data_IF_511359056454
#
_entry.id   IF_511359056454
#
_cell.length_a   1.000
_cell.length_b   1.000
_cell.length_c   1.000
_cell.angle_alpha   90.00
_cell.angle_beta   90.00
_cell.angle_gamma   90.00
#
_symmetry.space_group_name_H-M   'P 1'
#
loop_
_entity.id
_entity.type
_entity.pdbx_description
1 polymer ?
#
# COMPACT_ATOMS: atom_id res chain seq x y z
N UNK A 1 14.42 -8.36 13.54
CA UNK A 1 14.77 -8.29 12.22
C UNK A 1 16.00 -8.66 11.92
N UNK A 2 16.07 -9.57 10.52
CA UNK A 2 17.58 -10.11 10.44
C UNK A 2 17.52 -9.06 9.52
N UNK A 3 19.73 -9.31 8.91
CA UNK A 3 19.97 -8.19 7.95
C UNK A 3 19.29 -8.67 6.60
N UNK A 4 18.49 -10.05 6.40
CA UNK A 4 18.48 -10.35 4.46
C UNK A 4 16.30 -9.45 4.85
N UNK A 5 15.81 -9.42 5.83
CA UNK A 5 14.54 -8.65 5.70
C UNK A 5 15.03 -6.75 5.61
N UNK A 6 16.13 -6.23 6.42
CA UNK A 6 16.06 -5.07 6.32
C UNK A 6 16.84 -4.99 5.06
N UNK A 7 17.75 -5.57 4.40
CA UNK A 7 18.08 -5.20 3.49
C UNK A 7 17.00 -4.72 2.08
N UNK A 8 15.89 -5.73 1.88
CA UNK A 8 15.12 -6.00 1.59
C UNK A 8 14.36 -4.02 1.08
N UNK A 9 14.44 -3.81 2.02
CA UNK A 9 13.21 -2.60 2.65
C UNK A 9 13.74 -1.30 2.89
N UNK A 10 15.24 -1.22 2.61
CA UNK A 10 16.13 -0.25 2.87
C UNK A 10 15.62 0.75 2.07
N UNK A 11 15.98 0.77 1.12
CA UNK A 11 15.45 1.62 -1.00
C UNK A 11 13.81 1.87 -0.16
N UNK A 12 13.07 1.46 0.44
CA UNK A 12 11.66 1.83 0.75
C UNK A 12 11.98 2.49 1.93
N UNK A 13 12.80 2.03 2.87
CA UNK A 13 13.11 3.09 3.90
C UNK A 13 13.71 4.58 3.43
N UNK A 14 14.57 4.55 2.62
CA UNK A 14 15.73 5.85 2.00
C UNK A 14 14.25 6.73 0.98
N UNK A 15 13.44 5.73 0.58
CA UNK A 15 12.33 6.72 -0.08
C UNK A 15 10.99 7.39 1.32
N UNK A 16 11.19 7.04 2.00
CA UNK A 16 10.16 7.33 3.20
C UNK A 16 8.75 6.74 2.63
N UNK A 17 8.80 5.69 2.46
CA UNK A 17 7.67 4.58 1.53
C UNK A 17 7.26 3.61 2.81
N UNK A 18 7.86 3.51 3.90
CA UNK A 18 7.58 2.96 4.87
C UNK A 18 6.90 2.83 6.16
N UNK A 19 5.47 2.04 6.38
CA UNK A 19 4.29 2.31 7.63
C UNK A 19 5.41 2.75 8.42
N UNK A 20 4.81 3.47 9.59
CA UNK A 20 5.57 4.01 10.63
C UNK A 20 5.87 2.92 11.62
N UNK A 21 5.77 1.54 11.89
CA UNK A 21 5.73 0.50 12.27
C UNK A 21 6.74 -0.28 11.80
N UNK A 22 7.29 -0.63 10.37
CA UNK A 22 8.20 -0.71 9.79
C UNK A 22 9.84 -0.19 10.05
N UNK A 23 9.33 1.30 9.66
CA UNK A 23 10.05 1.91 9.95
C UNK A 23 11.13 2.19 11.13
N UNK A 24 9.94 2.20 12.31
CA UNK A 24 10.86 2.13 13.85
C UNK A 24 11.55 1.10 13.60
N UNK A 25 11.19 -0.33 13.12
CA UNK A 25 11.94 -1.56 13.49
C UNK A 25 13.06 -1.73 12.07
N UNK A 26 13.18 -1.08 11.53
CA UNK A 26 14.68 -0.60 10.27
C UNK A 26 15.21 0.07 11.26
N UNK A 27 14.53 1.10 12.07
CA UNK A 27 15.82 2.60 12.63
C UNK A 27 16.37 1.54 14.31
N UNK A 28 15.47 0.40 14.93
CA UNK A 28 15.92 -0.44 15.73
C UNK A 28 16.61 -1.37 15.24
N UNK A 29 17.27 -1.95 13.84
CA UNK A 29 18.21 -2.68 13.72
C UNK A 29 19.52 -1.85 13.27
N UNK A 30 19.24 -0.83 12.73
CA UNK A 30 20.18 0.01 12.00
C UNK A 30 21.29 0.92 13.33
N UNK A 31 20.57 0.79 14.81
CA UNK A 31 21.27 1.27 15.83
C UNK A 31 21.98 -0.21 15.58
N UNK A 32 21.67 -1.15 15.74
CA UNK A 32 22.76 -2.56 16.22
C UNK A 32 23.21 -2.82 14.99
N UNK A 33 22.70 -2.65 13.63
CA UNK A 33 24.10 -3.48 12.67
C UNK A 33 24.66 -2.59 12.11
N UNK A 34 26.10 -2.54 12.35
CA UNK A 34 26.73 -2.01 11.32
C UNK A 34 26.90 -1.83 9.92
N UNK A 35 26.98 -3.30 9.68
CA UNK A 35 26.42 -4.21 8.04
C UNK A 35 25.70 -2.52 7.65
N UNK A 36 24.57 -2.85 8.52
CA UNK A 36 23.08 -2.79 7.59
C UNK A 36 22.95 -0.78 7.57
N UNK A 37 24.03 -0.07 8.98
CA UNK A 37 23.92 1.01 8.67
C UNK A 37 25.03 1.64 7.43
N UNK A 38 26.05 0.90 7.09
CA UNK A 38 27.17 1.12 6.46
C UNK A 38 26.63 1.52 5.09
N UNK A 39 25.48 0.56 4.59
CA UNK A 39 24.52 0.26 3.62
C UNK A 39 23.37 1.41 3.11
N UNK A 40 23.02 2.30 4.50
CA UNK A 40 22.04 3.10 3.89
C UNK A 40 23.26 4.78 3.82
N UNK A 41 24.40 4.73 4.20
CA UNK A 41 25.20 6.20 4.84
C UNK A 41 25.91 5.86 3.40
N UNK A 42 25.99 5.09 2.72
CA UNK A 42 26.49 4.96 1.25
C UNK A 42 25.46 5.49 0.46
N UNK A 43 25.42 6.63 0.07
CA UNK A 43 24.41 6.57 -1.03
C UNK A 43 24.71 5.89 -2.45
N UNK A 44 23.76 5.23 -2.79
CA UNK A 44 23.26 4.42 -3.38
C UNK A 44 23.36 5.67 -4.72
N UNK A 45 24.56 5.71 -5.20
CA UNK A 45 24.53 6.65 -6.34
C UNK A 45 23.92 5.67 -7.56
N UNK A 46 22.10 5.65 -7.35
CA UNK A 46 22.15 4.91 -8.55
C UNK A 46 22.41 5.36 -9.65
N UNK A 47 23.28 4.44 -10.35
CA UNK A 47 24.32 5.18 -11.28
C UNK A 47 23.01 6.08 -12.26
N UNK A 48 23.26 7.08 -12.42
CA UNK A 48 22.68 8.30 -13.45
C UNK A 48 23.61 7.99 -14.36
N UNK A 49 22.60 6.99 -15.01
CA UNK A 49 22.80 6.39 -16.46
C UNK A 49 22.60 8.04 -16.93
N UNK A 50 23.87 8.20 -17.43
CA UNK A 50 23.56 9.89 -18.12
C UNK A 50 22.54 9.89 -19.16
N UNK A 51 21.35 10.07 -18.82
CA UNK A 51 20.07 10.69 -19.96
C UNK A 51 20.94 11.21 -21.00
N UNK A 52 20.74 10.51 -21.68
CA UNK A 52 22.23 10.18 -23.05
C UNK A 52 21.03 11.38 -23.37
N UNK A 53 21.84 12.38 -24.69
CA UNK A 53 21.26 13.61 -25.43
C UNK A 53 19.83 12.66 -25.76
N UNK A 54 19.76 11.15 -26.27
CA UNK A 54 18.35 11.04 -26.90
C UNK A 54 17.63 10.58 -25.69
N UNK A 55 17.41 10.99 -24.43
CA UNK A 55 16.06 10.17 -23.37
C UNK A 55 15.26 11.10 -23.60
N UNK A 56 15.40 11.99 -24.26
CA UNK A 56 13.99 13.19 -24.47
C UNK A 56 13.61 12.61 -25.38
N UNK A 57 14.17 12.64 -26.64
CA UNK A 57 13.57 12.30 -27.68
C UNK A 57 12.89 10.41 -27.91
N UNK A 58 13.71 9.60 -27.14
CA UNK A 58 12.59 8.32 -26.18
C UNK A 58 11.49 8.81 -25.66
N UNK A 59 11.84 10.28 -25.11
CA UNK A 59 10.49 9.85 -24.33
C UNK A 59 9.61 10.91 -25.05
N UNK A 60 9.86 11.48 -25.86
CA UNK A 60 8.99 11.71 -26.77
C UNK A 60 8.13 11.26 -27.92
N UNK A 61 9.00 10.55 -28.14
CA UNK A 61 8.57 9.08 -29.28
C UNK A 61 7.69 7.96 -28.48
N UNK A 62 7.73 7.70 -27.19
CA UNK A 62 6.94 6.57 -26.61
C UNK A 62 5.93 7.57 -25.95
N UNK A 63 5.98 8.45 -25.78
CA UNK A 63 4.43 9.61 -25.39
C UNK A 63 3.84 9.95 -26.91
N UNK A 64 4.46 9.92 -27.61
CA UNK A 64 3.40 10.09 -29.27
C UNK A 64 2.96 8.88 -29.55
N UNK A 65 3.68 7.63 -29.38
CA UNK A 65 3.44 6.38 -29.61
C UNK A 65 2.00 5.88 -28.35
N UNK A 66 2.05 6.51 -27.58
CA UNK A 66 1.51 6.19 -26.54
C UNK A 66 0.24 7.01 -26.48
N UNK A 67 -0.04 8.16 -27.06
CA UNK A 67 -1.00 9.16 -27.09
C UNK A 67 -1.91 9.52 -28.62
N UNK A 68 -0.87 8.53 -29.29
CA UNK A 68 -1.75 8.13 -30.76
C UNK A 68 -2.72 6.93 -30.21
N UNK A 69 -4.41 7.72 -30.50
CA UNK A 69 -5.58 6.52 -29.85
C UNK A 69 -5.06 5.34 -30.20
N UNK A 70 -5.11 4.25 -30.17
CA UNK A 70 -4.93 2.79 -31.17
C UNK A 70 -6.21 2.91 -31.87
N UNK A 71 -6.60 3.88 -33.33
CA UNK A 71 -7.44 4.37 -33.66
C UNK A 71 -7.01 2.94 -35.32
N UNK A 72 -7.03 1.49 -34.91
CA UNK A 72 -7.09 0.61 -36.01
C UNK A 72 -7.30 -0.83 -35.46
N UNK A 73 -7.65 -0.87 -33.86
CA UNK A 73 -8.11 -2.21 -34.04
C UNK A 73 -9.41 -1.86 -32.29
N UNK A 74 -9.94 -1.38 -32.69
CA UNK A 74 -11.82 -1.73 -31.81
C UNK A 74 -12.27 -2.92 -33.33
N UNK A 75 -11.18 -3.86 -32.97
CA UNK A 75 -12.74 -5.17 -32.62
C UNK A 75 -13.45 -5.19 -31.94
N UNK A 76 -14.57 -5.08 -32.19
CA UNK A 76 -15.29 -5.42 -30.99
C UNK A 76 -15.22 -6.21 -30.84
N UNK A 77 -14.85 -6.67 -29.46
CA UNK A 77 -14.82 -7.85 -29.00
C UNK A 77 -16.15 -7.54 -27.82
N UNK A 78 -16.91 -8.22 -28.86
CA UNK A 78 -17.98 -8.18 -27.81
C UNK A 78 -18.43 -9.40 -26.56
N UNK A 79 -17.57 -8.64 -25.62
CA UNK A 79 -17.40 -9.10 -24.16
C UNK A 79 -18.90 -8.95 -23.82
N UNK A 80 -19.60 -10.37 -23.53
CA UNK A 80 -20.63 -10.34 -22.91
C UNK A 80 -21.07 -10.05 -21.21
N UNK A 81 -20.93 -8.32 -21.36
CA UNK A 81 -21.67 -7.96 -20.63
C UNK A 81 -23.29 -8.09 -20.56
N UNK A 82 -22.87 -9.57 -19.53
CA UNK A 82 -23.51 -10.17 -18.37
C UNK A 82 -23.86 -11.27 -18.19
N UNK A 83 -23.83 -11.98 -17.42
CA UNK A 83 -24.55 -13.63 -17.18
C UNK A 83 -25.81 -13.36 -16.94
N UNK A 84 -26.47 -13.87 -18.01
CA UNK A 84 -28.05 -14.11 -17.77
C UNK A 84 -28.78 -15.21 -16.70
N UNK A 85 -28.03 -15.39 -16.01
CA UNK A 85 -28.51 -16.48 -14.66
C UNK A 85 -29.21 -15.34 -13.39
N UNK A 86 -29.96 -15.62 -13.08
CA UNK A 86 -30.80 -14.31 -12.45
C UNK A 86 -30.27 -15.40 -10.84
N UNK A 87 -30.53 -16.63 -11.05
CA UNK A 87 -29.80 -17.09 -9.64
C UNK A 87 -28.59 -16.50 -9.04
N UNK A 88 -27.67 -15.61 -9.60
CA UNK A 88 -27.01 -15.17 -8.49
C UNK A 88 -27.27 -13.91 -7.55
N UNK A 89 -28.96 -13.26 -8.21
CA UNK A 89 -28.94 -12.24 -7.12
C UNK A 89 -29.91 -13.01 -5.93
N UNK A 90 -30.29 -14.07 -6.14
CA UNK A 90 -30.65 -14.86 -4.89
C UNK A 90 -29.73 -15.46 -4.24
N UNK A 91 -28.69 -15.63 -4.40
CA UNK A 91 -27.59 -15.62 -3.35
C UNK A 91 -27.21 -14.62 -2.94
N UNK A 92 -27.03 -13.47 -3.08
CA UNK A 92 -26.77 -12.06 -2.54
C UNK A 92 -27.91 -12.02 -1.46
N UNK A 93 -28.61 -12.03 -1.61
CA UNK A 93 -30.02 -11.78 -0.50
C UNK A 93 -29.62 -13.29 0.57
N UNK A 94 -30.17 -14.26 0.65
CA UNK A 94 -29.27 -14.99 1.18
C UNK A 94 -28.18 -15.21 2.25
N UNK A 95 -27.12 -14.75 1.12
CA UNK A 95 -25.44 -14.24 2.39
C UNK A 95 -25.97 -13.05 3.30
N UNK A 96 -26.34 -12.11 3.00
CA UNK A 96 -26.99 -10.63 3.61
C UNK A 96 -27.71 -11.08 5.01
N UNK A 97 -29.06 -11.93 4.52
CA UNK A 97 -29.53 -12.23 5.66
C UNK A 97 -28.83 -13.26 7.05
N UNK A 98 -27.81 -14.49 6.43
CA UNK A 98 -26.96 -15.00 7.34
C UNK A 98 -26.08 -14.12 7.77
N UNK A 99 -25.42 -13.12 7.42
CA UNK A 99 -24.53 -11.77 8.09
C UNK A 99 -24.96 -11.42 9.28
N UNK A 100 -26.29 -10.94 8.68
CA UNK A 100 -27.29 -10.18 9.82
C UNK A 100 -27.46 -10.90 11.37
N UNK A 101 -27.89 -12.15 10.82
CA UNK A 101 -28.22 -12.94 11.96
C UNK A 101 -27.14 -13.33 13.00
N UNK A 102 -26.00 -13.29 12.29
CA UNK A 102 -24.72 -13.34 12.90
C UNK A 102 -24.60 -12.30 13.68
N UNK A 103 -24.54 -11.20 13.37
CA UNK A 103 -24.46 -9.91 13.90
C UNK A 103 -25.57 -9.70 15.31
N UNK A 104 -26.45 -10.37 15.24
CA UNK A 104 -27.55 -9.93 15.61
C UNK A 104 -27.56 -10.78 16.80
N UNK A 105 -26.95 -11.95 16.94
CA UNK A 105 -27.11 -13.28 17.83
C UNK A 105 -25.94 -12.69 18.89
N UNK A 106 -24.69 -12.27 18.33
CA UNK A 106 -23.62 -12.26 18.90
C UNK A 106 -23.59 -10.64 19.49
N UNK A 107 -24.55 -10.84 21.11
CA UNK A 107 -24.77 -9.73 21.73
C UNK A 107 -23.75 -8.31 21.56
N UNK A 108 -23.71 -7.49 21.21
CA UNK A 108 -22.64 -6.55 21.38
C UNK A 108 -23.12 -5.64 22.70
N UNK A 109 -22.06 -6.30 23.40
CA UNK A 109 -21.89 -5.09 25.10
C UNK A 109 -21.86 -4.09 24.28
N UNK A 110 -22.80 -3.08 24.84
CA UNK A 110 -22.90 -1.81 24.43
C UNK A 110 -21.79 -1.27 25.61
N UNK A 111 -20.36 -1.20 24.67
CA UNK A 111 -19.08 -0.38 25.02
C UNK A 111 -19.42 1.29 25.64
N UNK A 112 -19.66 0.94 27.59
CA UNK A 112 -20.00 2.02 27.93
C UNK A 112 -18.73 3.02 27.73
N UNK A 113 -18.69 4.10 27.21
CA UNK A 113 -17.31 5.00 27.05
C UNK A 113 -17.28 4.88 28.42
N UNK A 114 -16.39 5.30 29.16
CA UNK A 114 -15.91 5.84 30.35
C UNK A 114 -15.98 7.03 29.84
N UNK A 115 -16.91 7.86 30.94
CA UNK A 115 -16.76 9.33 31.47
C UNK A 115 -15.69 9.82 31.27
N UNK A 116 -15.04 10.85 30.92
CA UNK A 116 -13.74 11.52 31.04
C UNK A 116 -13.71 12.11 32.31
N UNK A 117 -13.39 11.08 33.33
CA UNK A 117 -12.55 11.67 34.77
C UNK A 117 -11.22 11.86 35.07
N UNK A 118 -10.61 13.26 35.10
CA UNK A 118 -9.90 13.64 35.60
C UNK A 118 -8.27 12.96 35.06
N UNK A 119 -7.61 14.04 34.11
CA UNK A 119 -6.75 14.31 34.28
C UNK A 119 -6.21 15.53 34.66
N UNK A 120 -5.49 14.74 36.26
CA UNK A 120 -5.05 15.42 37.32
C UNK A 120 -3.47 15.63 36.49
N UNK A 121 -3.31 17.25 36.49
CA UNK A 121 -2.52 18.11 36.03
C UNK A 121 -1.42 18.14 37.32
N UNK A 122 -0.74 16.61 37.68
CA UNK A 122 0.01 17.20 38.89
C UNK A 122 1.27 18.76 39.01
N UNK A 123 0.95 19.49 39.64
CA UNK A 123 1.77 20.58 40.06
C UNK A 123 3.00 19.93 40.77
N UNK A 124 4.02 20.68 40.24
CA UNK A 124 5.50 20.60 40.87
C UNK A 124 5.36 20.83 42.44
N UNK A 125 5.94 20.99 43.13
CA UNK A 125 6.98 21.91 44.06
C UNK A 125 8.75 21.43 43.05
#
# INVERSE_FOLDING_TARGET
MNCHAARAVLDLHAEGRLTSRRARSVEAHLSSCANCRALVERPTAAPARAAGSDFKARLAATMKAASQPAAARAESVDLPLWPRDLSAVAFAAALLAVISGLIGWSGVPAQRWPDGDEIAVGRMP
#
